data_IF_762682962925
#
_entry.id   IF_762682962925
#
_cell.length_a   1.000
_cell.length_b   1.000
_cell.length_c   1.000
_cell.angle_alpha   90.00
_cell.angle_beta   90.00
_cell.angle_gamma   90.00
#
_symmetry.space_group_name_H-M   'P 1'
#
loop_
_entity.id
_entity.type
_entity.pdbx_description
1 polymer ?
#
# COMPACT_ATOMS: atom_id res chain seq x y z
N UNK A 1 22.89 -33.45 -14.74
CA UNK A 1 22.57 -32.56 -14.81
C UNK A 1 21.06 -32.42 -13.95
N UNK A 2 20.72 -31.08 -13.31
CA UNK A 2 19.81 -31.73 -12.47
C UNK A 2 18.52 -31.70 -13.39
N UNK A 3 18.26 -32.59 -12.41
CA UNK A 3 16.33 -32.83 -13.34
C UNK A 3 15.28 -31.99 -12.70
N UNK A 4 14.32 -31.08 -13.65
CA UNK A 4 13.85 -30.09 -13.58
C UNK A 4 12.16 -31.44 -12.69
N UNK A 5 11.94 -30.21 -11.61
CA UNK A 5 10.99 -30.69 -10.84
C UNK A 5 9.87 -30.86 -11.62
N UNK A 6 8.93 -31.87 -11.40
CA UNK A 6 7.50 -31.38 -11.84
C UNK A 6 6.41 -31.09 -11.13
N UNK A 7 6.03 -29.52 -11.26
CA UNK A 7 4.76 -28.96 -10.68
C UNK A 7 3.59 -29.82 -10.83
N UNK A 8 2.70 -29.89 -9.71
CA UNK A 8 1.48 -30.63 -9.37
C UNK A 8 0.41 -29.71 -9.24
N UNK A 9 -0.61 -29.78 -9.68
CA UNK A 9 -1.83 -28.68 -9.48
C UNK A 9 -2.39 -28.57 -8.40
N UNK A 10 -2.20 -29.87 -7.28
CA UNK A 10 -2.17 -29.70 -5.72
C UNK A 10 -1.01 -28.27 -5.05
N UNK A 11 -0.21 -28.65 -5.93
CA UNK A 11 1.40 -27.91 -5.07
C UNK A 11 1.05 -25.73 -5.74
N UNK A 12 0.49 -26.13 -7.13
CA UNK A 12 -0.09 -24.90 -7.58
C UNK A 12 -1.31 -24.38 -6.55
N UNK A 13 -1.87 -25.33 -6.46
CA UNK A 13 -3.42 -24.59 -5.47
C UNK A 13 -3.02 -24.12 -4.46
N UNK A 14 -1.64 -25.06 -4.02
CA UNK A 14 -1.74 -24.47 -2.32
C UNK A 14 -1.23 -23.10 -2.34
N UNK A 15 0.17 -22.61 -3.01
CA UNK A 15 0.56 -21.53 -3.66
C UNK A 15 -0.33 -20.47 -3.37
N UNK A 16 -1.81 -20.64 -4.41
CA UNK A 16 -2.58 -19.77 -4.80
C UNK A 16 -3.69 -19.50 -3.16
N UNK A 17 -3.78 -20.54 -2.72
CA UNK A 17 -4.93 -20.34 -1.64
C UNK A 17 -3.77 -19.82 -0.33
N UNK A 18 -2.53 -20.35 0.01
CA UNK A 18 -1.83 -19.49 0.74
C UNK A 18 -1.54 -18.16 0.48
N UNK A 19 -1.36 -17.90 -0.82
CA UNK A 19 -1.32 -16.29 -0.91
C UNK A 19 -2.36 -15.49 -1.13
N UNK A 20 -3.61 -15.84 -1.27
CA UNK A 20 -4.93 -15.26 -0.87
C UNK A 20 -4.85 -14.96 0.30
N UNK A 21 -4.69 -15.85 1.35
CA UNK A 21 -4.90 -15.50 2.29
C UNK A 21 -3.53 -14.98 3.60
N UNK A 22 -2.69 -14.28 2.26
CA UNK A 22 -1.76 -13.33 2.91
C UNK A 22 -0.66 -13.90 3.06
N UNK A 23 -0.35 -15.42 3.18
CA UNK A 23 1.29 -15.86 3.93
C UNK A 23 2.28 -15.54 2.98
N UNK A 24 2.69 -15.51 3.08
CA UNK A 24 4.30 -15.23 2.80
C UNK A 24 5.41 -16.17 2.12
N UNK A 25 5.82 -15.75 1.20
CA UNK A 25 6.76 -17.28 0.31
C UNK A 25 7.44 -18.43 1.25
N UNK A 26 8.00 -17.80 2.07
CA UNK A 26 8.85 -18.34 3.08
C UNK A 26 7.78 -19.33 3.94
N UNK A 27 6.70 -19.12 4.28
CA UNK A 27 5.81 -20.01 4.70
C UNK A 27 4.92 -20.99 3.67
N UNK A 28 4.78 -21.07 2.56
CA UNK A 28 4.63 -21.13 1.66
C UNK A 28 5.54 -22.25 1.17
N UNK A 29 7.07 -22.10 1.18
CA UNK A 29 8.14 -23.20 0.95
C UNK A 29 8.28 -24.17 2.15
N UNK A 30 7.87 -23.44 3.09
CA UNK A 30 8.31 -24.21 4.38
C UNK A 30 7.01 -25.60 4.11
N UNK A 31 5.85 -24.78 3.66
CA UNK A 31 4.59 -26.31 3.86
C UNK A 31 5.13 -27.14 2.77
N UNK A 32 5.62 -26.49 1.19
CA UNK A 32 5.79 -27.29 0.30
C UNK A 32 7.21 -28.19 0.09
N UNK A 33 7.69 -27.94 1.23
CA UNK A 33 9.68 -28.47 1.32
C UNK A 33 10.30 -27.92 0.16
N UNK A 34 9.75 -26.55 0.01
CA UNK A 34 11.00 -26.54 -0.91
C UNK A 34 11.62 -24.96 -0.57
N UNK A 35 12.61 -24.58 -1.18
CA UNK A 35 13.21 -23.12 -1.77
C UNK A 35 12.13 -22.34 -1.69
N UNK A 36 12.13 -20.73 -1.01
CA UNK A 36 11.67 -19.67 -1.09
C UNK A 36 11.82 -18.85 -2.23
N UNK A 37 13.25 -19.16 -2.74
CA UNK A 37 13.34 -18.76 -4.67
C UNK A 37 12.39 -19.54 -5.83
N UNK A 38 12.14 -20.68 -5.40
CA UNK A 38 11.11 -21.83 -6.46
C UNK A 38 10.06 -20.99 -6.66
N UNK A 39 9.55 -21.23 -5.04
CA UNK A 39 8.01 -20.96 -4.67
C UNK A 39 7.91 -19.30 -5.46
N UNK A 40 8.62 -18.69 -5.21
CA UNK A 40 8.66 -17.10 -5.86
C UNK A 40 8.42 -16.91 -7.33
N UNK A 41 9.26 -17.57 -7.85
CA UNK A 41 9.22 -17.83 -9.47
C UNK A 41 8.07 -18.54 -10.30
N UNK A 42 7.64 -19.55 -9.24
CA UNK A 42 6.54 -20.48 -9.89
C UNK A 42 5.08 -19.77 -9.36
N UNK A 43 4.99 -18.59 -8.18
CA UNK A 43 3.95 -18.29 -7.77
C UNK A 43 3.78 -16.78 -8.62
N UNK A 44 5.33 -16.52 -9.37
CA UNK A 44 5.19 -15.72 -9.89
C UNK A 44 4.46 -15.73 -11.69
N UNK A 45 4.56 -16.75 -12.07
CA UNK A 45 4.07 -17.90 -13.21
C UNK A 45 2.41 -18.41 -12.97
N UNK A 46 2.35 -18.22 -11.66
CA UNK A 46 0.76 -18.72 -11.17
C UNK A 46 -0.15 -17.36 -11.23
N UNK A 47 0.54 -16.11 -11.28
CA UNK A 47 0.10 -14.78 -11.13
C UNK A 47 -0.29 -14.84 -9.44
N UNK A 48 0.13 -16.06 -8.36
CA UNK A 48 -0.62 -16.03 -7.30
C UNK A 48 -0.53 -14.50 -6.83
N UNK A 49 -1.49 -13.33 -5.97
CA UNK A 49 -1.41 -12.30 -5.48
C UNK A 49 -1.90 -12.62 -4.31
N UNK A 50 -1.22 -12.01 -3.00
CA UNK A 50 -1.85 -11.62 -1.70
C UNK A 50 -2.54 -10.26 -2.24
N UNK A 51 -3.59 -10.59 -1.05
CA UNK A 51 -4.44 -9.23 -0.72
C UNK A 51 -3.87 -7.89 -0.68
N UNK A 52 -4.12 -7.15 -1.33
CA UNK A 52 -3.53 -5.76 -1.16
C UNK A 52 -4.12 -5.45 0.84
N UNK A 53 -2.67 -5.14 1.52
CA UNK A 53 -3.10 -4.52 2.68
C UNK A 53 -3.20 -3.60 2.26
N UNK A 54 -4.16 -2.71 2.63
CA UNK A 54 -4.49 -1.21 2.48
C UNK A 54 -4.05 -0.87 3.21
N UNK A 55 -2.56 -0.07 3.10
CA UNK A 55 -1.80 0.78 4.02
C UNK A 55 -2.55 1.82 4.12
N UNK A 56 -3.35 1.91 5.54
CA UNK A 56 -4.05 3.37 5.67
C UNK A 56 -2.72 4.68 5.74
N UNK A 57 -3.03 4.43 4.74
CA UNK A 57 -1.93 6.54 4.81
C UNK A 57 -2.95 7.21 5.42
N UNK A 58 -2.05 8.28 6.47
CA UNK A 58 -2.97 9.08 6.86
C UNK A 58 -3.58 10.10 5.98
N UNK A 59 -4.87 10.38 6.67
CA UNK A 59 -5.76 10.57 5.74
C UNK A 59 -5.16 12.00 5.34
N UNK A 60 -5.03 13.05 4.67
CA UNK A 60 -4.14 14.08 3.80
C UNK A 60 -5.02 15.05 4.90
N UNK A 61 -6.25 15.24 5.16
CA UNK A 61 -6.84 16.14 6.25
C UNK A 61 -5.87 16.18 7.70
N UNK A 62 -5.36 14.98 8.22
CA UNK A 62 -4.64 15.11 9.36
C UNK A 62 -3.32 15.65 9.30
N UNK A 63 -2.93 15.79 8.44
CA UNK A 63 -0.89 16.46 8.21
C UNK A 63 -1.35 17.88 8.33
N UNK A 64 -2.56 18.39 7.60
CA UNK A 64 -2.54 19.89 7.71
C UNK A 64 -2.86 20.30 8.93
N UNK A 65 -3.21 19.92 10.47
CA UNK A 65 -3.61 19.64 11.47
C UNK A 65 -2.55 19.70 12.50
N UNK A 66 -1.76 19.20 11.97
CA UNK A 66 -0.10 19.17 12.73
C UNK A 66 0.31 20.43 13.31
N UNK A 67 0.48 21.02 14.85
CA UNK A 67 0.71 21.97 14.59
C UNK A 67 2.36 22.38 14.60
N UNK A 68 3.29 21.43 14.52
CA UNK A 68 4.65 21.20 13.82
C UNK A 68 5.17 21.35 12.83
N UNK A 69 4.12 21.25 11.93
CA UNK A 69 4.34 21.19 10.19
C UNK A 69 4.94 22.31 9.72
N UNK A 70 5.81 22.14 8.85
CA UNK A 70 6.10 23.72 8.37
C UNK A 70 5.52 24.30 7.46
N UNK A 71 5.82 25.34 7.49
CA UNK A 71 4.45 26.57 6.67
C UNK A 71 4.35 25.93 4.76
N UNK A 72 3.31 26.33 4.57
CA UNK A 72 3.02 26.18 3.19
C UNK A 72 3.88 27.31 2.68
N UNK A 73 3.99 27.07 1.37
CA UNK A 73 4.73 27.81 0.28
C UNK A 73 3.68 29.30 -0.20
N UNK A 74 4.61 30.17 -0.12
CA UNK A 74 4.12 30.97 -0.88
C UNK A 74 3.48 30.96 -2.20
N UNK A 75 1.94 31.75 -2.12
CA UNK A 75 0.95 31.27 -3.20
C UNK A 75 0.12 29.78 -3.32
N UNK A 76 0.51 28.72 -2.25
CA UNK A 76 -0.01 28.06 -1.64
C UNK A 76 -1.81 28.30 -2.00
N UNK A 77 -2.55 27.57 -2.98
CA UNK A 77 -4.19 28.05 -2.54
C UNK A 77 -5.22 27.84 -1.07
N UNK A 78 -4.75 27.33 -0.66
CA UNK A 78 -5.20 27.26 1.19
C UNK A 78 -4.48 28.64 1.60
N UNK A 79 -3.32 29.25 1.69
CA UNK A 79 -3.04 30.10 2.11
C UNK A 79 -3.37 31.71 1.33
N UNK A 80 -3.74 31.17 0.21
CA UNK A 80 -4.68 32.53 -0.38
C UNK A 80 -5.92 32.36 -0.12
N UNK A 81 -6.55 31.35 -0.32
CA UNK A 81 -7.92 31.65 0.52
C UNK A 81 -8.50 31.88 1.92
N UNK A 82 -7.43 31.87 2.77
CA UNK A 82 -7.41 32.37 4.26
C UNK A 82 -7.04 33.75 3.96
N UNK A 83 -6.73 34.30 3.32
CA UNK A 83 -6.19 36.01 3.36
C UNK A 83 -7.65 36.34 2.44
N UNK A 84 -8.31 36.00 1.33
CA UNK A 84 -9.70 36.36 0.83
C UNK A 84 -10.82 35.75 1.55
N UNK A 85 -11.02 34.65 1.64
CA UNK A 85 -12.12 34.58 2.70
C UNK A 85 -12.43 35.59 3.98
N UNK A 86 -12.04 36.48 4.34
CA UNK A 86 -12.15 37.39 5.91
C UNK A 86 -13.21 38.42 5.04
N UNK A 87 -14.67 38.26 5.82
CA UNK A 87 -15.52 39.15 4.65
C UNK A 87 -14.41 40.43 5.28
N UNK A 88 -14.73 41.36 4.28
CA UNK A 88 -14.28 42.81 4.70
C UNK A 88 -15.01 43.13 5.62
N UNK A 89 -14.66 43.71 6.61
CA UNK A 89 -14.98 44.44 7.93
C UNK A 89 -16.01 45.44 7.60
N UNK A 90 -17.39 45.64 7.48
CA UNK A 90 -18.22 46.71 7.07
C UNK A 90 -18.00 47.46 8.17
N UNK A 91 -17.28 48.60 7.92
CA UNK A 91 -17.30 49.97 8.42
C UNK A 91 -18.69 50.28 9.13
N UNK A 92 -18.71 50.40 10.87
CA UNK A 92 -19.74 51.27 10.93
C UNK A 92 -19.86 52.41 10.67
N UNK A 93 -20.96 52.82 10.06
CA UNK A 93 -21.65 53.94 9.54
C UNK A 93 -22.16 54.70 10.50
N UNK A 94 -21.47 55.72 11.27
CA UNK A 94 -21.93 56.60 12.93
C UNK A 94 -22.19 57.74 12.11
#
# INVERSE_FOLDING_TARGET
MPQARQWTAIADQTICEMRAAGETWSAIGRRLGLARSTVIERGRRLRASAPVKSLMLPKRDDMLDDPNRPPLPAGHPLTWSLLTDEPFPEGDEA
#
